data_IF_731144155675
#
_entry.id   IF_731144155675
#
_cell.length_a   1.000
_cell.length_b   1.000
_cell.length_c   1.000
_cell.angle_alpha   90.00
_cell.angle_beta   90.00
_cell.angle_gamma   90.00
#
_symmetry.space_group_name_H-M   'P 1'
#
loop_
_entity.id
_entity.type
_entity.pdbx_description
1 polymer ?
#
# COMPACT_ATOMS: atom_id res chain seq x y z
N UNK A 1 -2.29 27.33 49.60
CA UNK A 1 -2.88 26.52 50.96
C UNK A 1 -2.75 25.02 49.84
N UNK A 2 -1.97 23.75 50.64
CA UNK A 2 -1.25 23.78 50.79
C UNK A 2 0.18 22.40 50.09
N UNK A 3 1.49 22.77 49.65
CA UNK A 3 2.54 22.30 50.94
C UNK A 3 2.35 20.94 50.85
N UNK A 4 3.73 20.56 50.00
CA UNK A 4 4.86 19.91 50.24
C UNK A 4 4.54 18.27 49.94
N UNK A 5 5.17 16.97 49.67
CA UNK A 5 6.30 16.43 50.03
C UNK A 5 6.96 15.87 49.08
N UNK A 6 8.60 15.75 48.81
CA UNK A 6 9.35 15.39 49.45
C UNK A 6 9.53 14.09 48.09
N UNK A 7 11.09 14.05 47.92
CA UNK A 7 11.82 13.51 46.92
C UNK A 7 12.21 12.09 47.42
N UNK A 8 12.35 10.88 46.89
CA UNK A 8 13.47 9.98 47.58
C UNK A 8 14.22 9.43 46.01
N UNK A 9 15.23 9.74 45.88
CA UNK A 9 15.88 8.87 45.10
C UNK A 9 16.69 7.71 45.70
N UNK A 10 16.22 6.53 45.35
CA UNK A 10 17.04 5.23 45.36
C UNK A 10 18.12 4.96 44.52
N UNK A 11 19.41 5.67 44.60
CA UNK A 11 20.68 5.14 43.35
C UNK A 11 20.88 3.95 44.27
N UNK A 12 21.23 3.11 43.76
CA UNK A 12 21.23 1.39 44.36
C UNK A 12 22.73 1.06 43.14
N UNK A 13 23.91 1.14 44.11
CA UNK A 13 24.92 0.91 43.24
C UNK A 13 25.58 -0.60 43.24
N UNK A 14 25.23 -1.01 42.31
CA UNK A 14 26.70 -1.57 41.44
C UNK A 14 26.60 -3.20 42.37
N UNK A 15 26.23 -4.28 41.66
CA UNK A 15 27.09 -5.65 41.75
C UNK A 15 27.18 -6.63 40.30
N UNK A 16 28.40 -6.17 39.67
CA UNK A 16 28.80 -6.91 38.79
C UNK A 16 28.77 -8.72 38.90
N UNK A 17 28.33 -9.22 38.53
CA UNK A 17 28.25 -10.65 38.60
C UNK A 17 28.33 -11.23 37.08
N UNK A 18 29.25 -11.74 37.07
CA UNK A 18 29.90 -13.17 36.71
C UNK A 18 29.03 -13.64 34.87
N UNK A 19 29.77 -13.22 33.84
CA UNK A 19 29.58 -14.23 32.44
C UNK A 19 29.31 -15.49 33.06
N UNK A 20 28.50 -16.20 32.79
CA UNK A 20 27.75 -17.65 32.63
C UNK A 20 27.48 -17.79 31.30
N UNK A 21 28.80 -18.50 30.64
CA UNK A 21 28.24 -18.75 29.34
C UNK A 21 27.15 -20.00 29.16
N UNK A 22 25.89 -19.88 29.21
CA UNK A 22 25.29 -21.09 28.02
C UNK A 22 24.74 -21.00 27.01
N UNK A 23 26.07 -21.02 26.03
CA UNK A 23 25.32 -22.04 24.73
C UNK A 23 25.07 -22.72 24.71
N UNK A 24 23.47 -22.41 24.50
CA UNK A 24 22.60 -23.55 23.64
C UNK A 24 21.52 -22.94 22.57
N UNK A 25 21.82 -22.79 20.94
CA UNK A 25 20.95 -23.58 20.16
C UNK A 25 20.05 -22.62 19.42
N UNK A 26 21.17 -22.50 18.21
CA UNK A 26 20.92 -22.04 16.73
C UNK A 26 18.91 -22.61 16.61
N UNK A 27 18.72 -20.81 16.10
CA UNK A 27 17.18 -21.01 15.65
C UNK A 27 17.83 -20.76 13.87
N UNK A 28 18.38 -21.49 13.09
CA UNK A 28 18.72 -20.79 11.48
C UNK A 28 17.07 -20.10 11.17
N UNK A 29 17.02 -18.99 11.41
CA UNK A 29 16.27 -18.24 10.26
C UNK A 29 16.95 -17.84 8.99
N UNK A 30 15.97 -18.71 8.19
CA UNK A 30 16.36 -18.65 6.35
C UNK A 30 15.52 -17.04 6.28
N UNK A 31 16.66 -16.41 6.29
CA UNK A 31 16.29 -15.28 6.18
C UNK A 31 16.16 -15.20 4.43
N UNK A 32 14.87 -15.38 4.31
CA UNK A 32 14.77 -14.70 2.84
C UNK A 32 14.89 -13.55 2.63
N UNK A 33 15.63 -13.00 2.17
CA UNK A 33 16.22 -12.00 1.44
C UNK A 33 15.76 -12.21 -0.07
N UNK A 34 14.51 -11.68 -0.15
CA UNK A 34 13.97 -11.61 -1.12
C UNK A 34 14.71 -10.32 -1.88
N UNK A 35 15.42 -10.83 -2.93
CA UNK A 35 16.01 -9.96 -3.79
C UNK A 35 15.19 -8.67 -4.33
N UNK A 36 14.80 -7.57 -3.38
CA UNK A 36 13.77 -6.26 -3.64
C UNK A 36 14.83 -5.55 -4.97
N UNK A 37 16.19 -6.21 -5.51
CA UNK A 37 16.49 -5.55 -6.53
C UNK A 37 15.78 -5.25 -7.85
N UNK A 38 14.88 -4.47 -7.78
CA UNK A 38 14.05 -4.21 -8.68
C UNK A 38 13.61 -2.90 -8.41
N UNK A 39 14.01 -1.92 -7.54
CA UNK A 39 13.78 -0.74 -7.12
C UNK A 39 14.83 0.16 -8.31
N UNK A 40 15.57 -0.71 -9.13
CA UNK A 40 16.54 -0.17 -10.33
C UNK A 40 15.84 0.31 -11.78
N UNK A 41 15.05 1.01 -11.49
CA UNK A 41 13.90 1.72 -13.04
C UNK A 41 13.84 3.11 -12.57
N UNK A 42 14.61 3.87 -12.77
CA UNK A 42 13.75 5.19 -12.03
C UNK A 42 12.90 5.92 -12.37
N UNK A 43 11.52 4.99 -12.46
CA UNK A 43 10.48 5.86 -12.57
C UNK A 43 9.39 6.06 -11.36
N UNK A 44 8.62 6.33 -11.33
CA UNK A 44 7.42 6.70 -10.56
C UNK A 44 6.83 5.22 -10.04
N UNK A 45 7.32 5.05 -8.43
CA UNK A 45 6.52 3.51 -7.81
C UNK A 45 4.96 3.26 -8.72
N UNK A 46 5.19 1.91 -8.79
CA UNK A 46 4.04 1.70 -9.16
C UNK A 46 2.71 1.50 -8.19
N UNK A 47 1.68 2.21 -8.21
CA UNK A 47 0.49 2.17 -6.96
C UNK A 47 0.03 0.57 -7.08
N UNK A 48 -0.36 0.66 -5.04
CA UNK A 48 -1.00 -0.31 -4.97
C UNK A 48 -2.19 -0.65 -5.64
N UNK A 49 -2.70 -1.66 -5.68
CA UNK A 49 -4.46 -1.85 -6.20
C UNK A 49 -5.65 -1.07 -5.37
N UNK A 50 -5.05 -0.78 -3.97
CA UNK A 50 -5.79 -0.32 -3.09
C UNK A 50 -5.79 1.08 -3.58
N UNK A 51 -4.38 1.70 -3.90
CA UNK A 51 -4.39 3.05 -3.68
C UNK A 51 -4.89 3.54 -5.53
N UNK A 52 -5.26 2.53 -5.65
CA UNK A 52 -5.98 2.83 -7.34
C UNK A 52 -7.37 2.99 -7.62
N UNK A 53 -7.75 1.88 -6.80
CA UNK A 53 -9.33 1.74 -6.10
C UNK A 53 -9.86 3.06 -5.54
N UNK A 54 -9.29 3.45 -4.72
CA UNK A 54 -9.37 4.73 -3.86
C UNK A 54 -9.32 6.00 -4.73
N UNK A 55 -8.06 5.92 -5.21
CA UNK A 55 -8.63 6.84 -6.91
C UNK A 55 -9.63 6.71 -7.21
N UNK A 56 -10.29 5.63 -8.13
CA UNK A 56 -11.55 5.09 -8.77
C UNK A 56 -12.55 5.92 -7.71
N UNK A 57 -12.81 5.27 -6.73
CA UNK A 57 -13.94 5.86 -6.15
C UNK A 57 -13.84 6.99 -5.80
N UNK A 58 -13.14 8.20 -5.36
CA UNK A 58 -12.59 9.54 -5.55
C UNK A 58 -13.39 9.99 -7.29
N UNK A 59 -12.56 9.46 -8.31
CA UNK A 59 -13.45 10.14 -9.19
C UNK A 59 -14.46 10.25 -9.34
N UNK A 60 -15.43 8.59 -9.01
CA UNK A 60 -16.81 8.60 -8.86
C UNK A 60 -17.71 9.64 -7.59
N UNK A 61 -16.92 9.55 -6.73
CA UNK A 61 -17.42 10.72 -5.39
C UNK A 61 -17.58 11.69 -6.18
N UNK A 62 -16.98 12.45 -6.68
CA UNK A 62 -16.30 13.54 -7.56
C UNK A 62 -17.27 14.07 -8.17
N UNK A 63 -18.07 12.78 -9.23
CA UNK A 63 -18.88 13.28 -10.10
C UNK A 63 -20.09 13.49 -9.29
N UNK A 64 -20.29 12.85 -8.05
CA UNK A 64 -21.83 12.72 -7.01
C UNK A 64 -22.55 11.05 -7.31
N UNK A 65 -21.40 10.47 -7.98
CA UNK A 65 -21.46 8.96 -8.43
C UNK A 65 -21.13 8.00 -6.97
N UNK A 66 -20.34 8.55 -6.04
CA UNK A 66 -19.82 7.21 -5.29
C UNK A 66 -20.81 6.07 -4.43
N UNK A 67 -22.12 6.12 -4.64
CA UNK A 67 -22.80 4.91 -4.28
C UNK A 67 -23.30 4.30 -5.38
N UNK A 68 -22.74 4.02 -6.98
CA UNK A 68 -22.65 3.79 -8.22
C UNK A 68 -21.66 2.47 -7.92
N UNK A 69 -20.78 2.44 -7.23
CA UNK A 69 -19.29 2.01 -6.99
C UNK A 69 -18.92 1.63 -6.00
N UNK A 70 -19.63 0.28 -6.06
CA UNK A 70 -19.07 -0.35 -4.32
C UNK A 70 -17.43 -0.94 -4.54
N UNK A 71 -16.88 -0.55 -3.14
CA UNK A 71 -15.45 -0.68 -2.91
C UNK A 71 -15.16 -2.20 -3.83
N UNK A 72 -15.79 -3.33 -3.74
CA UNK A 72 -15.41 -4.46 -4.42
C UNK A 72 -15.44 -4.35 -5.98
N UNK A 73 -15.86 -3.57 -6.69
CA UNK A 73 -16.47 -3.11 -7.83
C UNK A 73 -14.71 -2.21 -8.22
N UNK A 74 -14.64 -1.45 -7.17
CA UNK A 74 -13.30 -0.81 -7.31
C UNK A 74 -11.82 -1.17 -7.62
N UNK A 75 -12.23 -2.34 -6.43
CA UNK A 75 -10.81 -3.29 -5.82
C UNK A 75 -10.83 -3.87 -7.51
N UNK A 76 -11.76 -4.30 -8.07
CA UNK A 76 -11.36 -5.95 -8.74
C UNK A 76 -10.93 -4.49 -10.09
N UNK A 77 -11.89 -3.50 -10.33
CA UNK A 77 -10.64 -3.14 -11.55
C UNK A 77 -9.45 -2.40 -11.10
N UNK A 78 -9.07 -1.67 -10.08
CA UNK A 78 -7.72 -1.43 -9.79
C UNK A 78 -6.75 -2.75 -9.48
N UNK A 79 -7.23 -4.04 -9.12
CA UNK A 79 -6.39 -4.84 -9.82
C UNK A 79 -5.84 -5.54 -11.36
N UNK A 80 -7.46 -4.94 -11.98
CA UNK A 80 -6.95 -5.53 -13.30
C UNK A 80 -5.83 -4.09 -13.88
N UNK A 81 -6.14 -3.34 -13.30
CA UNK A 81 -5.37 -2.32 -14.11
C UNK A 81 -3.73 -2.25 -13.64
N UNK A 82 -3.93 -2.56 -12.32
CA UNK A 82 -2.46 -2.56 -11.75
C UNK A 82 -1.32 -3.99 -12.25
N UNK A 83 -2.67 -5.40 -12.64
CA UNK A 83 -1.82 -6.27 -13.14
C UNK A 83 -1.32 -6.14 -14.82
N UNK A 84 -2.25 -5.09 -15.18
CA UNK A 84 -2.03 -4.75 -17.11
C UNK A 84 -0.49 -3.88 -17.31
N UNK A 85 -0.53 -3.63 -18.91
CA UNK A 85 0.81 -2.44 -19.33
C UNK A 85 0.54 -1.46 -19.16
N UNK A 86 -0.55 -0.88 -18.68
CA UNK A 86 -0.44 0.44 -17.62
C UNK A 86 0.93 1.23 -17.34
N UNK A 87 1.37 2.30 -17.29
CA UNK A 87 2.35 2.72 -17.11
C UNK A 87 2.23 2.96 -15.91
N UNK A 88 3.20 3.13 -15.19
CA UNK A 88 3.16 3.52 -13.56
C UNK A 88 2.31 5.30 -13.52
N UNK A 89 2.38 5.97 -14.60
CA UNK A 89 2.18 7.47 -14.57
C UNK A 89 1.06 7.44 -14.80
N UNK A 90 0.14 6.56 -15.49
CA UNK A 90 -1.58 6.69 -16.08
C UNK A 90 -2.09 5.95 -14.43
N UNK A 91 -1.13 5.22 -14.02
CA UNK A 91 -1.76 4.31 -12.72
C UNK A 91 -2.12 5.32 -11.42
N UNK A 92 -0.53 5.90 -11.63
CA UNK A 92 -0.31 7.55 -10.45
C UNK A 92 -1.73 8.58 -10.75
N UNK A 93 -1.63 8.63 -12.11
CA UNK A 93 -2.84 9.61 -11.88
C UNK A 93 -4.50 9.36 -11.44
N UNK A 94 -5.12 7.57 -11.73
CA UNK A 94 -5.97 7.22 -11.49
C UNK A 94 -6.18 7.10 -10.42
N UNK A 95 -4.91 6.59 -9.44
CA UNK A 95 -4.54 7.04 -7.88
C UNK A 95 -5.11 7.89 -7.28
N UNK A 96 -4.69 9.11 -7.80
CA UNK A 96 -4.72 10.30 -7.02
C UNK A 96 -6.09 11.49 -7.29
N UNK A 97 -7.56 10.44 -7.83
CA UNK A 97 -8.49 10.49 -8.27
C UNK A 97 -8.73 11.68 -9.47
N UNK A 98 -7.45 11.63 -10.91
CA UNK A 98 -7.24 12.47 -11.90
C UNK A 98 -8.45 11.62 -12.92
N UNK A 99 -8.73 11.80 -14.02
CA UNK A 99 -9.55 11.67 -14.79
C UNK A 99 -8.77 12.11 -15.99
N UNK A 100 -7.56 11.51 -16.34
CA UNK A 100 -6.43 11.63 -16.72
C UNK A 100 -5.66 10.27 -17.57
N UNK A 101 -5.02 10.21 -18.41
CA UNK A 101 -4.26 9.07 -19.06
C UNK A 101 -2.68 9.85 -19.51
N UNK A 102 -1.74 9.22 -19.41
CA UNK A 102 -0.39 9.74 -20.13
C UNK A 102 -0.38 10.24 -21.43
N UNK A 103 -1.16 9.11 -22.44
CA UNK A 103 -1.46 9.53 -23.93
C UNK A 103 -3.00 8.53 -24.37
N UNK A 104 -3.32 8.76 -25.32
CA UNK A 104 -4.28 7.66 -26.03
C UNK A 104 -4.07 6.64 -26.27
N UNK A 105 -2.97 6.23 -26.56
CA UNK A 105 -2.77 4.49 -25.75
C UNK A 105 -3.20 4.34 -24.39
N UNK A 106 -2.97 4.52 -24.02
CA UNK A 106 -2.58 4.45 -22.07
C UNK A 106 -4.39 4.80 -22.05
N UNK A 107 -5.14 5.36 -22.54
CA UNK A 107 -6.41 5.56 -22.24
C UNK A 107 -7.02 4.38 -22.97
N UNK A 108 -6.67 4.24 -24.44
CA UNK A 108 -7.42 2.65 -25.64
C UNK A 108 -7.26 1.88 -24.63
N UNK A 109 -6.09 1.34 -24.02
CA UNK A 109 -5.80 0.51 -23.36
C UNK A 109 -6.52 0.17 -21.75
N UNK A 110 -6.35 1.53 -21.02
CA UNK A 110 -7.21 1.55 -19.86
C UNK A 110 -8.49 0.65 -20.24
N UNK A 111 -9.78 1.76 -21.37
CA UNK A 111 -10.69 1.49 -22.28
C UNK A 111 -11.00 -0.02 -22.03
N UNK A 112 -10.29 -0.56 -22.93
CA UNK A 112 -9.83 -2.02 -22.68
C UNK A 112 -10.35 -2.87 -21.99
N UNK A 113 -9.23 -2.38 -20.91
CA UNK A 113 -9.10 -3.57 -19.86
C UNK A 113 -10.69 -3.33 -19.12
N UNK A 114 -11.00 -2.06 -18.42
CA UNK A 114 -12.41 -1.76 -17.89
C UNK A 114 -13.45 -2.67 -18.96
N UNK A 115 -13.61 -3.01 -20.13
CA UNK A 115 -14.74 -3.39 -20.97
C UNK A 115 -14.45 -4.86 -20.95
N UNK A 116 -13.10 -5.27 -20.99
CA UNK A 116 -12.76 -6.68 -21.13
C UNK A 116 -13.34 -7.69 -19.97
N UNK A 117 -13.04 -6.61 -18.53
CA UNK A 117 -12.70 -7.22 -17.61
C UNK A 117 -14.65 -6.73 -16.42
N UNK A 118 -15.63 -6.01 -17.41
CA UNK A 118 -16.95 -5.63 -17.12
C UNK A 118 -17.59 -6.60 -16.49
N UNK A 119 -17.59 -7.95 -17.63
CA UNK A 119 -18.38 -9.23 -16.80
C UNK A 119 -18.24 -9.72 -15.49
N UNK A 120 -16.44 -9.89 -15.35
CA UNK A 120 -16.09 -10.18 -13.63
C UNK A 120 -16.32 -9.30 -13.02
N UNK A 121 -15.65 -8.19 -12.69
CA UNK A 121 -15.59 -7.24 -12.06
C UNK A 121 -16.70 -6.03 -11.90
N UNK A 122 -18.24 -6.45 -12.98
CA UNK A 122 -19.21 -5.39 -12.93
C UNK A 122 -20.50 -6.10 -12.00
N UNK A 123 -20.02 -7.48 -11.68
CA UNK A 123 -21.25 -7.91 -11.14
C UNK A 123 -20.29 -8.81 -9.73
N UNK A 124 -19.55 -8.36 -9.00
CA UNK A 124 -18.92 -8.59 -7.48
C UNK A 124 -19.68 -7.75 -6.72
N UNK A 125 -20.47 -8.75 -6.06
CA UNK A 125 -21.56 -8.97 -4.65
C UNK A 125 -20.97 -9.06 -3.63
#
# INVERSE_FOLDING_TARGET
MNSLWAASVVTMTLNDRTSRTSSRILMALPIAALAFSLAACGGAARPSADDVADGIQQVYEDQGLGDVVTDDVAQCFAEKLVDSDLSNETLGYIANGEDKQANEKEKDLTTKILRDNVEECGFTQ
#
